data_IF_424462793877
#
_entry.id   IF_424462793877
#
_cell.length_a   1.000
_cell.length_b   1.000
_cell.length_c   1.000
_cell.angle_alpha   90.00
_cell.angle_beta   90.00
_cell.angle_gamma   90.00
#
_symmetry.space_group_name_H-M   'P 1'
#
loop_
_entity.id
_entity.type
_entity.pdbx_description
1 polymer ?
#
# COMPACT_ATOMS: atom_id res chain seq x y z
N UNK A 1 12.92 -20.46 -15.68
CA UNK A 1 13.36 -19.71 -14.45
C UNK A 1 12.67 -20.15 -13.67
N UNK A 2 12.64 -20.84 -12.48
CA UNK A 2 11.50 -21.32 -11.04
C UNK A 2 11.56 -20.10 -10.91
N UNK A 3 10.14 -19.15 -10.40
CA UNK A 3 9.64 -18.38 -9.46
C UNK A 3 9.92 -18.66 -7.99
N UNK A 4 10.51 -18.07 -7.04
CA UNK A 4 10.95 -18.45 -5.28
C UNK A 4 9.03 -18.06 -5.07
N UNK A 5 8.58 -19.23 -3.90
CA UNK A 5 7.26 -18.76 -3.69
C UNK A 5 7.16 -17.63 -2.69
N UNK A 6 6.72 -16.91 -2.80
CA UNK A 6 6.04 -15.76 -1.83
C UNK A 6 6.16 -15.90 -0.24
N UNK A 7 6.97 -15.18 0.35
CA UNK A 7 6.77 -15.54 1.91
C UNK A 7 6.08 -14.47 2.24
N UNK A 8 5.53 -14.20 3.37
CA UNK A 8 4.42 -13.42 3.87
C UNK A 8 4.73 -12.81 5.08
N UNK A 9 4.60 -11.52 5.53
CA UNK A 9 4.79 -11.19 6.61
C UNK A 9 3.72 -9.99 7.28
N UNK A 10 3.81 -9.70 8.31
CA UNK A 10 2.83 -8.99 8.79
C UNK A 10 2.96 -7.65 8.95
N UNK A 11 2.11 -7.01 9.44
CA UNK A 11 2.75 -5.54 9.49
C UNK A 11 3.93 -5.13 10.79
N UNK A 12 3.19 -5.82 11.96
CA UNK A 12 3.93 -5.10 12.68
C UNK A 12 5.76 -6.04 13.19
N UNK A 13 5.86 -6.33 11.77
CA UNK A 13 7.10 -6.92 11.48
C UNK A 13 7.75 -5.94 10.64
N UNK A 14 7.55 -4.94 9.84
CA UNK A 14 8.04 -3.96 8.98
C UNK A 14 9.00 -3.43 10.36
N UNK A 15 10.02 -2.79 9.37
CA UNK A 15 11.27 -1.76 10.29
C UNK A 15 11.78 -1.24 8.59
N UNK A 16 12.16 0.06 9.49
CA UNK A 16 12.73 0.84 8.28
C UNK A 16 13.97 0.72 7.72
N UNK A 17 14.14 0.92 7.03
CA UNK A 17 15.06 0.79 5.55
C UNK A 17 15.30 -0.55 5.28
N UNK A 18 13.63 -1.38 5.31
CA UNK A 18 13.69 -2.81 4.81
C UNK A 18 13.13 -2.78 3.81
N UNK A 19 12.79 -3.87 2.67
CA UNK A 19 12.20 -3.63 1.51
C UNK A 19 11.61 -5.30 0.78
N UNK A 20 11.27 -5.54 0.21
CA UNK A 20 11.16 -6.96 -0.32
C UNK A 20 9.33 -7.56 0.23
N UNK A 21 8.75 -7.23 1.13
CA UNK A 21 8.07 -7.45 1.66
C UNK A 21 6.55 -7.89 1.03
N UNK A 22 5.99 -8.83 1.13
CA UNK A 22 4.89 -9.25 0.77
C UNK A 22 3.76 -9.55 1.62
N UNK A 23 2.64 -8.57 1.68
CA UNK A 23 1.70 -8.82 3.01
C UNK A 23 0.26 -8.75 2.11
N UNK A 24 -0.76 -9.50 3.04
CA UNK A 24 -2.01 -9.49 2.72
C UNK A 24 -2.53 -8.18 4.07
N UNK A 25 -3.13 -7.47 3.58
CA UNK A 25 -3.57 -6.43 4.63
C UNK A 25 -5.26 -5.88 3.90
N UNK A 26 -5.81 -4.93 4.59
CA UNK A 26 -7.24 -4.44 4.30
C UNK A 26 -6.78 -3.15 4.14
N UNK A 27 -7.41 -2.60 3.07
CA UNK A 27 -7.76 -0.98 2.68
C UNK A 27 -8.83 -0.66 3.81
N UNK A 28 -8.63 0.17 4.44
CA UNK A 28 -9.66 0.84 5.21
C UNK A 28 -10.21 2.44 5.09
N UNK A 29 -9.31 2.81 4.30
CA UNK A 29 -9.74 3.89 3.76
C UNK A 29 -8.67 4.88 2.57
N UNK A 30 -9.01 5.70 2.09
CA UNK A 30 -8.45 6.11 1.13
C UNK A 30 -8.40 7.72 0.69
N UNK A 31 -7.58 8.68 0.92
CA UNK A 31 -7.94 9.87 0.67
C UNK A 31 -6.39 10.65 -0.22
N UNK A 32 -7.48 11.09 -1.26
CA UNK A 32 -6.22 11.82 -2.01
C UNK A 32 -5.93 13.52 -1.64
N UNK A 33 -4.17 13.10 -1.47
CA UNK A 33 -3.84 14.34 -0.78
C UNK A 33 -2.74 15.23 -1.68
N UNK A 34 -3.13 14.94 -2.86
CA UNK A 34 -2.07 15.77 -4.12
C UNK A 34 -2.69 15.39 -5.11
N UNK A 35 -3.45 15.93 -6.39
CA UNK A 35 -4.05 15.94 -7.60
C UNK A 35 -3.24 17.04 -8.32
N UNK A 36 -2.15 16.38 -8.82
CA UNK A 36 -1.47 17.85 -10.02
C UNK A 36 -1.70 17.44 -11.42
N UNK A 37 -2.90 17.68 -12.21
CA UNK A 37 -2.83 17.45 -13.07
C UNK A 37 -2.08 17.89 -14.51
N UNK A 38 -1.22 18.72 -14.08
CA UNK A 38 -0.24 19.40 -15.25
C UNK A 38 1.00 18.47 -15.00
N UNK A 39 1.45 17.64 -14.05
CA UNK A 39 2.95 17.21 -13.70
C UNK A 39 2.24 15.50 -13.53
N UNK A 40 0.80 15.18 -14.05
CA UNK A 40 0.57 13.65 -13.84
C UNK A 40 0.39 13.27 -12.73
N UNK A 41 0.55 14.05 -11.27
CA UNK A 41 1.06 13.66 -10.10
C UNK A 41 -0.02 13.13 -9.28
N UNK A 42 -0.25 12.21 -9.09
CA UNK A 42 -1.36 12.52 -8.31
C UNK A 42 -0.96 11.05 -6.78
N UNK A 43 -1.32 11.59 -5.88
CA UNK A 43 -1.24 10.82 -4.38
C UNK A 43 -2.41 10.40 -3.30
N UNK A 44 -2.57 9.53 -3.21
CA UNK A 44 -2.99 8.76 -2.33
C UNK A 44 -2.79 8.20 -1.01
N UNK A 45 -3.10 8.89 0.35
CA UNK A 45 -3.11 8.10 1.52
C UNK A 45 -4.26 7.04 1.82
N UNK A 46 -3.52 6.12 2.01
CA UNK A 46 -3.99 4.97 2.23
C UNK A 46 -3.88 4.17 3.84
N UNK A 47 -5.09 4.03 4.50
CA UNK A 47 -5.11 3.59 5.63
C UNK A 47 -5.26 1.83 5.54
N UNK A 48 -3.91 1.42 5.99
CA UNK A 48 -3.92 -0.11 5.03
C UNK A 48 -3.92 -1.27 6.62
N UNK A 49 -4.61 -1.90 7.18
CA UNK A 49 -4.51 -2.64 8.54
C UNK A 49 -4.36 -4.49 8.19
N UNK A 50 -3.93 -4.89 8.75
CA UNK A 50 -3.61 -6.59 9.04
C UNK A 50 -4.24 -6.86 10.55
N UNK A 51 -4.58 -8.07 11.02
CA UNK A 51 -4.61 -8.07 12.43
C UNK A 51 -3.45 -8.05 13.33
N UNK A 52 -2.22 -7.41 12.63
CA UNK A 52 -0.74 -6.96 14.20
C UNK A 52 -0.59 -5.25 14.01
N UNK A 53 -1.47 -4.78 12.86
CA UNK A 53 -0.80 -3.78 12.84
C UNK A 53 -1.73 -2.94 11.51
N UNK A 54 -1.96 -1.56 11.86
CA UNK A 54 -2.01 -0.04 10.51
C UNK A 54 -1.10 0.45 9.90
N UNK A 55 -0.45 0.74 9.04
CA UNK A 55 0.11 1.63 8.71
C UNK A 55 -0.53 2.23 7.56
N UNK A 56 -0.19 3.89 7.25
CA UNK A 56 -0.70 4.59 6.34
C UNK A 56 0.77 4.20 5.06
N UNK A 57 -0.06 4.27 3.78
CA UNK A 57 0.62 3.75 2.71
C UNK A 57 0.20 4.80 1.90
N UNK A 58 1.21 5.35 1.19
CA UNK A 58 1.22 5.78 -0.04
C UNK A 58 1.25 5.38 -1.06
N UNK A 59 -0.12 5.41 -2.39
CA UNK A 59 -0.44 5.21 -3.53
C UNK A 59 -0.13 6.44 -4.38
N UNK A 60 0.71 6.41 -5.50
CA UNK A 60 1.25 7.15 -6.80
C UNK A 60 0.05 6.54 -7.80
N UNK A 61 -0.11 7.80 -8.59
CA UNK A 61 -0.88 7.61 -10.14
C UNK A 61 -1.67 5.89 -10.40
N UNK A 62 -1.07 5.07 -11.03
CA UNK A 62 -1.89 4.56 -11.54
C UNK A 62 -2.30 3.32 -10.82
N UNK A 63 -1.53 3.16 -9.31
CA UNK A 63 -1.23 2.22 -8.18
C UNK A 63 -2.72 2.64 -7.09
N UNK A 64 -3.58 3.81 -7.46
CA UNK A 64 -4.42 4.51 -6.39
C UNK A 64 -5.63 3.55 -7.15
N UNK A 65 -5.47 3.10 -8.45
CA UNK A 65 -6.62 2.42 -8.77
C UNK A 65 -6.67 0.90 -8.10
N UNK A 66 -5.84 0.27 -7.70
CA UNK A 66 -6.00 -0.69 -6.91
C UNK A 66 -5.81 -0.58 -5.40
N UNK A 67 -5.99 0.65 -4.76
CA UNK A 67 -5.84 0.61 -3.05
C UNK A 67 -6.99 1.32 -3.57
N UNK A 68 -8.48 1.40 -3.76
CA UNK A 68 -9.81 1.79 -3.36
C UNK A 68 -10.69 1.10 -2.47
N UNK A 69 -10.99 1.56 -1.48
CA UNK A 69 -12.28 1.22 -0.57
C UNK A 69 -13.37 0.88 -1.33
N UNK A 70 -13.55 -0.57 -1.38
CA UNK A 70 -14.49 -0.82 -1.48
C UNK A 70 -14.39 -1.89 -2.65
N UNK A 71 -15.07 -3.45 -2.69
CA UNK A 71 -16.10 -3.76 -1.61
C UNK A 71 -14.72 -5.06 -0.91
#
# INVERSE_FOLDING_TARGET
MQLRKPVFTTVDRLQPQTHGYTLTARVRSARIVLDKPASRTRVTECLVSDPTGTILFTARNNQIEGFKFGL
#
